data_IF_522346675054
#
_entry.id   IF_522346675054
#
_cell.length_a   1.000
_cell.length_b   1.000
_cell.length_c   1.000
_cell.angle_alpha   90.00
_cell.angle_beta   90.00
_cell.angle_gamma   90.00
#
_symmetry.space_group_name_H-M   'P 1'
#
loop_
_entity.id
_entity.type
_entity.pdbx_description
1 polymer ?
#
# COMPACT_ATOMS: atom_id res chain seq x y z
N UNK A 1 -2.87 -11.22 -26.32
CA UNK A 1 -2.57 -11.85 -25.35
C UNK A 1 -2.52 -13.58 -25.29
N UNK A 2 -1.06 -14.52 -25.78
CA UNK A 2 -1.03 -15.60 -25.81
C UNK A 2 -2.00 -16.26 -24.85
N UNK A 3 -2.58 -17.34 -25.08
CA UNK A 3 -3.39 -17.72 -24.04
C UNK A 3 -2.38 -18.56 -23.12
N UNK A 4 -1.96 -18.46 -22.16
CA UNK A 4 -0.92 -20.13 -21.52
C UNK A 4 -1.20 -21.14 -21.05
N UNK A 5 -0.87 -21.98 -22.31
CA UNK A 5 -1.38 -23.03 -22.48
C UNK A 5 0.00 -23.89 -21.55
N UNK A 6 -0.54 -24.07 -20.65
CA UNK A 6 0.15 -24.54 -19.56
C UNK A 6 0.12 -26.39 -20.03
N UNK A 7 0.83 -27.12 -19.86
CA UNK A 7 0.46 -28.82 -19.43
C UNK A 7 0.29 -28.95 -18.39
N UNK A 8 -0.67 -30.20 -17.99
CA UNK A 8 -1.10 -30.39 -16.46
C UNK A 8 -0.41 -30.23 -15.32
N UNK A 9 0.00 -29.16 -14.75
CA UNK A 9 0.16 -28.62 -13.54
C UNK A 9 -0.42 -28.60 -12.19
N UNK A 10 -0.15 -28.88 -11.46
CA UNK A 10 -0.28 -28.66 -10.17
C UNK A 10 -0.04 -27.49 -9.47
N UNK A 11 -0.70 -26.42 -8.72
CA UNK A 11 -0.20 -25.26 -8.17
C UNK A 11 -0.87 -25.38 -6.60
N UNK A 12 -0.07 -25.78 -5.69
CA UNK A 12 -0.01 -25.07 -4.26
C UNK A 12 0.45 -23.82 -4.22
N UNK A 13 -0.48 -23.41 -3.03
CA UNK A 13 -0.26 -21.84 -2.45
C UNK A 13 0.00 -21.40 -1.14
N UNK A 14 0.62 -21.08 -0.40
CA UNK A 14 0.96 -20.81 0.99
C UNK A 14 1.16 -19.07 1.13
N UNK A 15 0.75 -18.77 1.99
CA UNK A 15 0.74 -17.31 2.64
C UNK A 15 0.85 -17.26 4.00
N UNK A 16 1.67 -16.66 4.30
CA UNK A 16 2.57 -16.08 5.80
C UNK A 16 0.81 -15.33 6.65
N UNK A 17 0.62 -14.27 5.70
CA UNK A 17 -0.51 -13.58 6.18
C UNK A 17 -1.91 -14.00 5.43
N UNK A 18 -2.90 -13.86 6.26
CA UNK A 18 -4.19 -13.93 5.63
C UNK A 18 -4.23 -12.95 4.54
N UNK A 19 -5.78 -13.41 3.79
CA UNK A 19 -6.28 -12.19 2.81
C UNK A 19 -7.09 -11.34 4.13
N UNK A 20 -7.34 -10.41 2.89
CA UNK A 20 -8.41 -9.40 3.53
C UNK A 20 -7.48 -8.72 4.60
N UNK A 21 -6.07 -8.35 5.23
CA UNK A 21 -5.88 -7.92 6.21
C UNK A 21 -5.55 -6.30 5.61
N UNK A 22 -5.28 -6.43 4.16
CA UNK A 22 -4.73 -4.67 4.07
C UNK A 22 -3.48 -4.34 3.52
N UNK A 23 -2.82 -5.53 3.44
CA UNK A 23 -1.34 -5.22 2.94
C UNK A 23 -0.94 -6.02 2.07
N UNK A 24 -2.16 -5.79 1.00
CA UNK A 24 -1.84 -6.30 -0.48
C UNK A 24 -2.13 -7.83 -1.11
N UNK A 25 -2.26 -8.20 -0.19
CA UNK A 25 -2.34 -9.83 -0.39
C UNK A 25 -3.10 -10.53 -1.62
N UNK A 26 -3.82 -9.91 -2.33
CA UNK A 26 -4.40 -9.66 -3.62
C UNK A 26 -3.19 -9.76 -4.40
N UNK A 27 -2.57 -8.36 -4.87
CA UNK A 27 -1.32 -8.19 -5.62
C UNK A 27 -0.65 -8.91 -5.13
N UNK A 28 0.03 -9.36 -4.35
CA UNK A 28 1.07 -10.40 -4.35
C UNK A 28 1.08 -11.84 -4.54
N UNK A 29 -0.20 -12.65 -4.30
CA UNK A 29 -0.90 -13.16 -4.26
C UNK A 29 -0.45 -13.58 -6.10
N UNK A 30 -1.22 -12.43 -6.90
CA UNK A 30 -1.49 -12.45 -8.70
C UNK A 30 0.01 -12.18 -9.55
N UNK A 31 0.91 -11.53 -8.42
CA UNK A 31 2.68 -11.48 -8.77
C UNK A 31 3.40 -12.53 -8.97
N UNK A 32 2.97 -12.69 -7.43
CA UNK A 32 3.48 -14.13 -7.04
C UNK A 32 2.97 -15.77 -8.15
N UNK A 33 1.85 -16.08 -8.44
CA UNK A 33 1.35 -16.81 -9.47
C UNK A 33 2.12 -16.89 -10.99
N UNK A 34 1.93 -15.16 -11.05
CA UNK A 34 2.19 -14.96 -12.73
C UNK A 34 4.09 -14.76 -12.85
N UNK A 35 4.57 -15.14 -11.76
CA UNK A 35 6.01 -14.82 -11.48
C UNK A 35 6.90 -16.34 -11.77
N UNK A 36 5.71 -17.15 -11.03
CA UNK A 36 6.09 -18.88 -10.99
C UNK A 36 5.37 -19.11 -12.26
N UNK A 37 4.37 -19.19 -12.78
CA UNK A 37 3.91 -19.44 -14.37
C UNK A 37 4.90 -19.24 -15.40
N UNK A 38 5.27 -17.75 -15.41
CA UNK A 38 6.47 -17.55 -16.76
C UNK A 38 8.00 -18.29 -16.18
N UNK A 39 8.48 -18.71 -14.39
CA UNK A 39 9.55 -18.94 -14.60
C UNK A 39 9.66 -20.40 -14.92
N UNK A 40 8.22 -21.09 -14.52
CA UNK A 40 7.98 -22.84 -15.32
C UNK A 40 7.81 -22.94 -17.03
N UNK A 41 7.41 -22.17 -17.49
CA UNK A 41 8.04 -21.44 -19.02
C UNK A 41 9.33 -21.48 -18.93
N UNK A 42 10.53 -20.79 -18.75
CA UNK A 42 11.75 -20.20 -18.97
C UNK A 42 11.77 -19.26 -19.70
N UNK A 43 10.25 -18.22 -19.18
CA UNK A 43 10.77 -16.72 -19.73
C UNK A 43 10.61 -15.94 -17.99
N UNK A 44 11.74 -15.16 -18.17
CA UNK A 44 11.82 -14.10 -17.45
C UNK A 44 10.96 -13.05 -17.98
N UNK A 45 9.99 -12.19 -16.93
CA UNK A 45 9.32 -10.82 -17.04
C UNK A 45 10.37 -9.65 -16.32
N UNK A 46 10.62 -8.83 -16.85
CA UNK A 46 10.82 -7.21 -16.06
C UNK A 46 9.80 -7.27 -15.19
N UNK A 47 10.52 -6.93 -14.29
CA UNK A 47 9.41 -6.04 -12.70
C UNK A 47 8.34 -5.20 -13.28
N UNK A 48 8.47 -4.27 -13.86
CA UNK A 48 7.33 -3.72 -14.14
C UNK A 48 6.65 -4.44 -15.34
N UNK A 49 7.10 -4.94 -15.97
CA UNK A 49 6.18 -5.86 -17.06
C UNK A 49 5.17 -6.70 -16.44
N UNK A 50 5.59 -7.45 -15.12
CA UNK A 50 4.82 -8.32 -14.29
C UNK A 50 3.56 -7.41 -13.33
N UNK A 51 3.95 -6.06 -12.91
CA UNK A 51 3.36 -5.49 -12.53
C UNK A 51 2.43 -4.86 -13.09
N UNK A 52 2.59 -4.61 -14.46
CA UNK A 52 1.40 -3.74 -15.58
C UNK A 52 0.69 -5.39 -15.62
N UNK A 53 1.29 -6.58 -16.24
CA UNK A 53 0.27 -7.69 -16.18
C UNK A 53 -0.60 -7.82 -14.94
N UNK A 54 -0.36 -8.28 -13.53
CA UNK A 54 -0.76 -8.20 -12.42
C UNK A 54 -2.07 -7.07 -12.52
N UNK A 55 -1.77 -6.24 -12.56
CA UNK A 55 -2.37 -4.88 -12.83
C UNK A 55 -3.55 -5.47 -14.07
N UNK A 56 -3.66 -5.94 -15.08
CA UNK A 56 -4.26 -6.21 -16.07
C UNK A 56 -4.73 -7.51 -15.79
N UNK A 57 -4.60 -8.03 -14.89
CA UNK A 57 -5.60 -9.22 -14.13
C UNK A 57 -6.67 -8.83 -13.48
N UNK A 58 -6.31 -8.36 -12.52
CA UNK A 58 -6.96 -7.98 -10.96
C UNK A 58 -8.02 -6.79 -11.83
N UNK A 59 -7.45 -5.72 -12.36
CA UNK A 59 -8.38 -4.43 -12.73
C UNK A 59 -9.28 -4.71 -14.33
N UNK A 60 -8.67 -5.45 -15.43
CA UNK A 60 -9.31 -5.26 -16.40
C UNK A 60 -10.10 -7.21 -17.33
N UNK A 61 -9.54 -7.97 -16.12
CA UNK A 61 -10.25 -9.29 -16.14
C UNK A 61 -10.93 -9.61 -15.11
N UNK A 62 -10.36 -9.61 -14.01
CA UNK A 62 -11.37 -9.66 -12.71
C UNK A 62 -12.39 -8.79 -12.40
N UNK A 63 -11.94 -7.56 -12.34
CA UNK A 63 -12.97 -6.32 -12.78
C UNK A 63 -13.00 -5.47 -11.33
N UNK A 64 -12.03 -6.07 -10.25
CA UNK A 64 -11.58 -5.30 -9.21
C UNK A 64 -11.75 -3.72 -8.83
N UNK A 65 -12.29 -3.51 -8.14
CA UNK A 65 -12.27 -1.88 -7.70
C UNK A 65 -11.07 -1.86 -7.07
N UNK A 66 -9.42 -1.53 -7.89
CA UNK A 66 -8.23 -1.57 -7.32
C UNK A 66 -7.32 -0.53 -7.99
N UNK A 67 -6.51 -0.12 -7.40
CA UNK A 67 -5.23 0.98 -7.82
C UNK A 67 -3.96 -0.19 -8.69
N UNK A 68 -3.43 0.27 -8.67
CA UNK A 68 -2.24 -0.51 -9.41
C UNK A 68 -0.72 -0.22 -8.32
N UNK A 69 -1.18 -0.11 -7.23
CA UNK A 69 -0.05 0.30 -6.30
C UNK A 69 0.47 -1.16 -5.61
N UNK A 70 -0.33 -2.27 -4.95
CA UNK A 70 -0.03 -3.44 -4.84
C UNK A 70 0.61 -4.11 -5.61
N UNK A 71 0.03 -4.23 -6.75
CA UNK A 71 0.70 -5.36 -7.80
C UNK A 71 2.14 -4.80 -8.24
N UNK A 72 2.54 -3.54 -8.19
CA UNK A 72 3.36 -2.91 -8.50
C UNK A 72 4.43 -3.04 -7.07
N UNK A 73 4.22 -2.46 -5.82
CA UNK A 73 4.89 -2.75 -4.81
C UNK A 73 4.88 -4.40 -4.40
N UNK A 74 4.46 -5.54 -4.62
CA UNK A 74 4.43 -6.64 -4.67
C UNK A 74 5.60 -7.33 -5.60
N UNK A 75 5.81 -6.38 -7.13
CA UNK A 75 6.57 -6.67 -7.95
C UNK A 75 7.72 -6.02 -8.02
N UNK A 76 8.36 -4.99 -7.58
CA UNK A 76 9.19 -4.51 -7.41
C UNK A 76 9.91 -4.48 -6.08
N UNK A 77 9.55 -4.28 -5.43
CA UNK A 77 9.94 -4.38 -3.43
C UNK A 77 10.82 -3.25 -3.13
N UNK A 78 11.17 -3.00 -2.47
CA UNK A 78 12.02 -2.29 -1.73
C UNK A 78 10.94 -0.95 -1.10
N UNK A 79 11.95 -0.14 -0.58
CA UNK A 79 11.59 1.12 -0.14
C UNK A 79 11.42 2.56 -1.59
N UNK A 80 10.48 2.16 -2.62
CA UNK A 80 10.10 2.76 -3.35
C UNK A 80 8.90 4.07 -3.93
N UNK A 81 8.77 5.10 -4.49
CA UNK A 81 8.27 5.66 -4.42
C UNK A 81 7.59 5.57 -6.21
N UNK A 82 6.39 5.49 -5.79
CA UNK A 82 5.79 5.24 -7.35
C UNK A 82 4.61 6.62 -7.57
N UNK A 83 4.99 6.82 -9.28
CA UNK A 83 4.63 7.91 -9.39
C UNK A 83 3.49 7.38 -11.05
N UNK A 84 2.31 7.89 -10.55
CA UNK A 84 1.03 6.92 -11.24
C UNK A 84 0.74 8.74 -12.20
N UNK A 85 0.60 7.83 -13.59
CA UNK A 85 0.87 9.52 -14.92
C UNK A 85 -0.75 9.27 -15.32
N UNK A 86 -1.38 10.69 -15.58
CA UNK A 86 -2.30 10.38 -16.26
C UNK A 86 -2.74 9.70 -17.81
N UNK A 87 -1.49 9.31 -18.11
CA UNK A 87 -1.86 8.51 -19.42
C UNK A 87 -1.10 7.24 -19.07
N UNK A 88 -1.90 6.53 -17.49
CA UNK A 88 -1.42 5.08 -17.03
C UNK A 88 -0.44 4.27 -17.10
N UNK A 89 0.83 5.51 -17.78
CA UNK A 89 2.06 4.95 -16.76
C UNK A 89 2.62 5.06 -15.51
N UNK A 90 3.19 4.06 -15.52
CA UNK A 90 3.83 4.06 -13.29
C UNK A 90 5.38 4.46 -13.76
N UNK A 91 5.82 5.03 -12.81
CA UNK A 91 7.41 5.18 -12.76
C UNK A 91 7.62 4.91 -11.26
N UNK A 92 8.52 3.66 -11.05
CA UNK A 92 8.92 3.21 -10.00
C UNK A 92 10.56 4.00 -9.37
N UNK A 93 10.82 4.92 -8.78
CA UNK A 93 11.90 4.98 -8.29
C UNK A 93 12.19 4.57 -6.87
N UNK A 94 13.34 3.67 -6.44
CA UNK A 94 13.96 3.43 -5.31
C UNK A 94 14.26 4.88 -4.65
N UNK A 95 13.76 4.94 -3.12
CA UNK A 95 14.40 6.17 -2.70
C UNK A 95 16.09 5.87 -1.72
N UNK A 96 16.78 6.86 -2.32
CA UNK A 96 17.79 7.28 -2.06
C UNK A 96 18.44 7.32 -0.66
N UNK A 97 18.46 6.36 0.50
CA UNK A 97 18.15 6.10 1.58
C UNK A 97 19.94 6.06 2.40
N UNK A 98 19.96 6.31 3.47
CA UNK A 98 21.26 5.90 3.81
C UNK A 98 21.23 4.46 4.41
N UNK A 99 22.16 3.75 4.78
CA UNK A 99 22.32 2.69 6.02
C UNK A 99 21.16 2.93 7.23
N UNK A 100 21.44 3.88 7.68
CA UNK A 100 21.63 4.27 9.15
C UNK A 100 19.89 4.96 9.12
N UNK A 101 19.60 5.61 8.19
CA UNK A 101 17.90 5.82 8.04
C UNK A 101 17.22 4.77 7.78
N UNK A 102 17.56 3.30 7.20
CA UNK A 102 17.04 2.52 7.27
C UNK A 102 16.60 1.81 8.52
N UNK A 103 17.79 1.69 8.98
CA UNK A 103 17.92 1.39 10.00
C UNK A 103 17.30 1.75 11.00
N UNK A 104 17.15 2.81 11.30
CA UNK A 104 16.40 3.50 12.25
C UNK A 104 14.99 3.35 11.94
N UNK A 105 14.73 3.66 10.30
CA UNK A 105 13.08 3.10 10.16
C UNK A 105 12.64 1.15 10.48
N UNK A 106 13.24 0.94 10.54
CA UNK A 106 13.54 -0.98 10.89
C UNK A 106 13.45 -0.88 12.20
N UNK A 107 14.08 -0.19 13.18
CA UNK A 107 14.43 -0.16 14.79
C UNK A 107 12.47 0.59 15.15
N UNK A 108 12.48 1.90 14.73
CA UNK A 108 11.11 3.03 15.38
C UNK A 108 10.08 2.35 14.61
N UNK A 109 9.43 1.31 13.58
CA UNK A 109 8.53 1.10 12.54
C UNK A 109 7.77 0.06 13.74
N UNK A 110 6.59 -0.06 14.06
CA UNK A 110 5.85 -0.96 14.48
C UNK A 110 4.61 -1.42 13.43
N UNK A 111 4.29 -2.68 12.98
CA UNK A 111 3.03 -2.93 12.79
C UNK A 111 2.32 -3.84 13.67
N UNK A 112 0.91 -2.78 13.35
CA UNK A 112 -0.21 -4.25 14.57
C UNK A 112 -1.23 -4.14 13.77
N UNK A 113 -1.59 -5.41 14.31
CA UNK A 113 -2.83 -6.86 13.38
C UNK A 113 -3.79 -6.35 14.21
N UNK A 114 -5.03 -5.34 13.95
CA UNK A 114 -5.95 -4.80 14.32
C UNK A 114 -6.87 -6.21 14.93
N UNK A 115 -6.82 -7.49 14.20
CA UNK A 115 -7.88 -8.18 14.41
C UNK A 115 -8.74 -8.32 13.55
N UNK A 116 -9.50 -7.18 12.75
CA UNK A 116 -10.14 -7.10 11.45
C UNK A 116 -9.75 -7.46 10.61
N UNK A 117 -10.69 -8.12 9.93
CA UNK A 117 -10.00 -8.56 8.47
C UNK A 117 -12.17 -8.44 7.60
N UNK A 118 -11.34 -7.36 6.50
CA UNK A 118 -12.22 -6.88 5.64
C UNK A 118 -12.65 -6.56 4.50
N UNK A 119 -13.38 -6.96 3.26
CA UNK A 119 -13.10 -6.78 1.76
C UNK A 119 -12.93 -5.27 2.01
N UNK A 120 -11.59 -5.38 1.20
CA UNK A 120 -11.03 -3.84 0.67
C UNK A 120 -12.43 -2.94 -0.59
N UNK A 121 -13.26 -4.24 -1.12
CA UNK A 121 -13.79 -3.70 -2.22
C UNK A 121 -15.06 -2.63 -2.30
N UNK A 122 -15.30 -2.75 -0.87
CA UNK A 122 -16.50 -1.82 -0.46
C UNK A 122 -16.19 -0.06 -0.31
N UNK A 123 -14.87 0.33 0.30
CA UNK A 123 -14.33 1.36 0.51
C UNK A 123 -13.81 1.96 -0.66
N UNK A 124 -13.28 1.03 -1.25
CA UNK A 124 -12.54 1.32 -2.38
C UNK A 124 -13.57 1.37 -3.78
N UNK A 125 -14.48 0.99 -3.96
CA UNK A 125 -16.06 1.57 -4.37
C UNK A 125 -16.63 2.65 -4.35
N UNK A 126 -16.73 2.57 -2.77
CA UNK A 126 -17.33 4.11 -2.60
C UNK A 126 -16.07 5.51 -2.85
N UNK A 127 -14.94 5.59 -2.43
CA UNK A 127 -13.49 6.50 -2.85
C UNK A 127 -14.00 6.64 -4.72
N UNK A 128 -13.94 5.45 -5.29
CA UNK A 128 -13.83 5.29 -7.00
C UNK A 128 -14.87 6.25 -7.62
N UNK A 129 -16.20 6.27 -6.53
CA UNK A 129 -17.79 6.37 -7.00
C UNK A 129 -17.49 8.25 -6.69
N UNK A 130 -16.74 8.70 -5.53
CA UNK A 130 -17.20 9.80 -4.97
C UNK A 130 -15.87 10.77 -6.14
N UNK A 131 -14.64 9.90 -6.32
CA UNK A 131 -13.76 10.86 -7.10
C UNK A 131 -14.43 10.44 -8.41
N UNK A 132 -14.78 9.74 -8.80
CA UNK A 132 -15.55 10.28 -10.89
C UNK A 132 -16.80 10.87 -10.53
N UNK A 133 -17.74 11.32 -9.55
CA UNK A 133 -18.56 11.99 -9.60
C UNK A 133 -18.23 13.36 -9.20
N UNK A 134 -16.36 13.75 -9.23
CA UNK A 134 -16.16 15.29 -9.23
C UNK A 134 -16.30 15.88 -8.07
N UNK A 135 -15.87 15.06 -7.14
CA UNK A 135 -16.61 15.46 -5.30
C UNK A 135 -14.92 16.67 -5.16
N UNK A 136 -15.47 17.92 -5.24
CA UNK A 136 -14.75 18.90 -5.06
C UNK A 136 -13.13 18.51 -3.60
N UNK A 137 -14.43 18.00 -2.31
CA UNK A 137 -13.35 17.91 -1.34
C UNK A 137 -12.86 16.62 -1.32
N UNK A 138 -13.06 15.95 -2.06
CA UNK A 138 -12.41 14.50 -2.02
C UNK A 138 -10.89 14.30 -3.31
N UNK A 139 -11.25 15.94 -4.35
CA UNK A 139 -10.22 15.97 -5.06
C UNK A 139 -9.25 16.68 -4.43
N UNK A 140 -9.85 17.31 -3.43
CA UNK A 140 -8.51 18.31 -2.45
C UNK A 140 -7.71 17.55 -1.69
N UNK A 141 -8.56 16.58 -0.83
CA UNK A 141 -8.00 15.75 0.21
C UNK A 141 -6.96 14.99 -0.38
N UNK A 142 -6.95 13.78 -1.79
CA UNK A 142 -6.38 13.17 -2.82
C UNK A 142 -4.99 14.11 -3.09
N UNK A 143 -4.88 15.46 -3.72
CA UNK A 143 -4.36 16.31 -3.72
C UNK A 143 -3.28 16.53 -2.62
N UNK A 144 -3.74 16.86 -1.77
CA UNK A 144 -3.04 16.76 -0.22
C UNK A 144 -2.38 15.93 0.38
N UNK A 145 -2.84 14.74 0.22
CA UNK A 145 -2.39 13.21 -0.17
C UNK A 145 -1.41 13.30 -0.99
N UNK A 146 -1.13 13.69 -1.92
CA UNK A 146 -0.22 13.12 -3.07
C UNK A 146 1.05 14.32 -2.44
N UNK A 147 0.64 15.52 -2.17
CA UNK A 147 1.81 16.63 -1.62
C UNK A 147 2.30 15.87 -0.67
N UNK A 148 1.43 14.86 0.29
CA UNK A 148 2.51 14.17 1.91
C UNK A 148 3.17 12.97 1.41
N UNK A 149 2.73 12.83 0.28
CA UNK A 149 3.68 11.82 -0.46
C UNK A 149 5.16 11.94 -0.90
N UNK A 150 5.08 13.43 -1.64
CA UNK A 150 6.38 14.20 -1.99
C UNK A 150 7.24 14.69 -0.60
N UNK A 151 6.69 14.88 0.35
CA UNK A 151 7.25 15.34 1.60
C UNK A 151 7.69 14.31 2.52
N UNK A 152 6.90 13.42 2.11
CA UNK A 152 7.24 11.72 3.25
C UNK A 152 8.81 11.32 2.06
N UNK A 153 8.69 11.46 1.01
CA UNK A 153 10.18 10.96 0.17
C UNK A 153 11.12 11.67 0.73
N UNK A 154 10.58 13.05 1.00
CA UNK A 154 12.20 14.28 1.28
C UNK A 154 12.37 14.42 2.36
N UNK A 155 11.76 13.76 3.41
CA UNK A 155 12.19 13.79 4.99
C UNK A 155 12.44 12.36 4.50
N UNK A 156 12.52 11.25 4.53
CA UNK A 156 13.43 10.05 4.24
C UNK A 156 14.93 9.88 3.71
N UNK A 157 14.89 11.06 2.60
CA UNK A 157 15.96 10.69 1.65
C UNK A 157 16.57 11.80 2.62
N UNK A 158 16.42 12.83 3.61
CA UNK A 158 16.81 13.31 4.47
C UNK A 158 17.45 12.78 5.57
N UNK A 159 16.91 12.04 5.64
CA UNK A 159 17.12 10.82 7.11
C UNK A 159 16.36 11.62 7.87
N UNK A 160 15.15 12.32 7.87
CA UNK A 160 14.65 12.68 8.73
C UNK A 160 13.21 11.97 9.40
N UNK A 161 13.43 10.48 10.17
CA UNK A 161 12.46 9.50 10.38
C UNK A 161 11.16 10.17 11.20
N UNK A 162 11.78 11.56 11.98
CA UNK A 162 10.58 11.72 13.36
C UNK A 162 9.93 12.88 12.08
N UNK A 163 10.31 13.68 11.00
CA UNK A 163 9.20 14.24 10.35
C UNK A 163 8.55 13.03 9.70
N UNK A 164 8.78 11.94 8.97
CA UNK A 164 7.89 11.14 8.35
C UNK A 164 7.12 10.58 8.96
N UNK A 165 7.31 9.87 10.80
CA UNK A 165 6.43 10.17 11.44
C UNK A 165 5.34 10.79 11.74
N UNK A 166 5.36 12.38 11.92
CA UNK A 166 4.84 13.18 12.01
C UNK A 166 3.51 13.22 10.43
N UNK A 167 4.11 13.41 9.25
CA UNK A 167 3.69 13.10 8.52
C UNK A 167 2.74 12.18 7.97
N UNK A 168 3.25 10.54 8.77
CA UNK A 168 2.21 9.49 8.76
C UNK A 168 0.72 10.02 9.46
N UNK A 169 0.80 10.75 11.25
CA UNK A 169 -0.23 11.38 11.28
C UNK A 169 -1.07 11.87 11.14
N UNK A 170 -0.54 13.09 10.15
CA UNK A 170 -0.94 14.32 9.17
C UNK A 170 -1.96 12.96 8.10
N UNK A 171 -1.40 12.42 7.18
CA UNK A 171 -2.05 11.78 6.45
C UNK A 171 -3.10 10.90 6.97
N UNK A 172 -2.70 10.47 8.31
CA UNK A 172 -4.03 8.98 8.92
C UNK A 172 -5.62 10.49 9.06
N UNK A 173 -5.19 11.29 9.45
CA UNK A 173 -6.20 12.35 9.79
C UNK A 173 -7.14 12.76 8.37
N UNK A 174 -6.18 13.21 7.14
CA UNK A 174 -6.74 13.23 5.99
C UNK A 174 -7.60 12.17 5.50
N UNK A 175 -6.82 10.72 5.61
CA UNK A 175 -7.77 9.66 5.24
C UNK A 175 -8.53 9.03 6.18
N UNK A 176 -8.91 9.12 7.00
CA UNK A 176 -10.16 9.23 7.76
C UNK A 176 -11.48 9.59 7.42
N UNK A 177 -11.55 11.00 6.63
CA UNK A 177 -11.70 12.04 6.23
C UNK A 177 -12.54 11.71 4.52
N UNK A 178 -12.05 10.08 3.88
CA UNK A 178 -12.39 10.58 2.68
C UNK A 178 -13.80 9.51 2.82
N UNK A 179 -13.97 8.45 3.73
CA UNK A 179 -15.07 7.57 3.56
C UNK A 179 -15.35 7.39 4.66
N UNK A 180 -16.71 7.14 4.97
CA UNK A 180 -17.05 6.54 6.26
C UNK A 180 -16.59 4.70 6.70
N UNK A 181 -16.24 4.29 7.14
CA UNK A 181 -15.81 3.08 8.23
C UNK A 181 -14.28 3.37 7.92
N UNK A 182 -13.30 4.26 7.40
CA UNK A 182 -12.09 4.27 7.20
C UNK A 182 -11.15 3.93 8.56
N UNK A 183 -11.93 4.20 9.76
CA UNK A 183 -11.68 4.11 11.30
C UNK A 183 -13.00 2.91 12.02
N UNK A 184 -12.47 2.73 12.97
CA UNK A 184 -14.13 2.75 14.10
C UNK A 184 -13.32 3.18 15.46
N UNK A 185 -14.58 3.02 16.78
CA UNK A 185 -13.81 3.47 17.78
C UNK A 185 -12.86 2.97 18.34
N UNK A 186 -12.53 1.36 18.53
CA UNK A 186 -11.71 0.64 18.66
C UNK A 186 -10.66 1.10 18.14
N UNK A 187 -10.06 1.37 16.96
CA UNK A 187 -8.76 1.60 16.47
C UNK A 187 -7.90 3.00 16.74
N UNK A 188 -9.29 3.83 16.70
CA UNK A 188 -9.40 5.29 17.33
C UNK A 188 -8.71 5.21 18.67
N UNK A 189 -9.14 4.59 19.34
CA UNK A 189 -8.60 4.27 20.98
C UNK A 189 -7.47 3.50 21.24
N UNK A 190 -7.34 2.65 20.32
CA UNK A 190 -5.46 2.43 19.76
C UNK A 190 -4.82 2.88 19.48
N UNK A 191 -5.42 3.94 18.53
CA UNK A 191 -4.18 5.14 17.95
C UNK A 191 -3.99 6.01 19.00
N UNK A 192 -4.88 6.72 19.39
CA UNK A 192 -5.22 7.32 20.88
C UNK A 192 -3.68 7.15 21.90
N UNK A 193 -4.05 5.60 22.31
CA UNK A 193 -3.38 5.11 23.45
C UNK A 193 -2.07 4.89 22.37
N UNK A 194 -1.50 4.88 21.69
CA UNK A 194 -0.10 4.85 20.84
C UNK A 194 0.29 5.85 20.57
N UNK A 195 -0.12 7.09 20.57
CA UNK A 195 0.39 8.54 20.80
C UNK A 195 0.19 8.88 21.98
N UNK A 196 -0.09 8.63 23.55
CA UNK A 196 0.08 9.08 24.43
C UNK A 196 1.19 8.49 25.17
N UNK A 197 1.87 7.69 24.32
CA UNK A 197 3.02 6.58 24.76
C UNK A 197 4.12 6.92 24.07
N UNK A 198 4.06 7.69 23.63
CA UNK A 198 5.19 8.16 22.58
C UNK A 198 5.08 7.70 21.31
N UNK A 199 4.32 7.43 20.58
CA UNK A 199 4.19 7.06 19.31
C UNK A 199 4.15 8.74 18.42
N UNK A 200 5.15 8.72 17.25
CA UNK A 200 4.58 10.16 17.08
C UNK A 200 4.25 10.36 15.78
N UNK A 201 3.75 8.99 15.35
CA UNK A 201 2.32 9.09 14.07
C UNK A 201 2.26 7.65 13.28
N UNK A 202 1.30 7.71 13.00
CA UNK A 202 1.12 6.33 12.27
C UNK A 202 -0.54 6.48 11.36
N UNK A 203 -0.49 5.01 10.91
CA UNK A 203 -1.63 5.30 10.13
C UNK A 203 -2.34 3.70 9.93
N UNK A 204 -3.65 3.87 9.33
CA UNK A 204 -4.41 2.75 8.94
C UNK A 204 -3.50 2.34 7.30
N UNK A 205 -2.99 1.03 7.54
CA UNK A 205 -2.27 0.35 5.99
C UNK A 205 -3.64 -0.20 4.85
N UNK A 206 -3.05 -0.50 3.94
CA UNK A 206 -4.72 -0.08 3.19
C UNK A 206 -5.42 0.66 2.51
N UNK A 207 -6.68 -0.28 1.88
CA UNK A 207 -8.18 0.69 2.03
C UNK A 207 -9.21 1.17 3.18
N UNK A 208 -8.18 0.60 4.40
CA UNK A 208 -8.74 1.09 5.56
C UNK A 208 -9.46 0.10 6.57
N UNK A 209 -9.52 0.07 7.78
CA UNK A 209 -10.26 -1.08 9.03
C UNK A 209 -9.33 -2.10 9.01
N UNK A 210 -8.38 -2.81 8.29
CA UNK A 210 -7.40 -3.26 9.13
C UNK A 210 -6.40 -3.34 9.39
N UNK A 211 -5.16 -2.81 9.45
CA UNK A 211 -4.35 -2.88 9.90
C UNK A 211 -3.55 -1.05 10.90
N UNK A 212 -3.18 -0.92 11.80
CA UNK A 212 -2.57 0.13 12.47
C UNK A 212 -1.13 0.19 12.38
N UNK A 213 -0.23 1.06 11.74
CA UNK A 213 1.24 1.04 11.74
C UNK A 213 1.47 2.82 12.65
N UNK A 214 2.49 2.45 13.24
CA UNK A 214 2.29 3.97 13.86
C UNK A 214 4.10 3.83 13.82
N UNK A 215 4.70 4.90 14.17
CA UNK A 215 6.06 5.46 14.00
C UNK A 215 6.41 5.72 15.64
N UNK A 216 7.26 4.84 16.31
CA UNK A 216 7.92 4.94 17.56
C UNK A 216 8.17 6.15 18.00
N UNK A 217 8.34 6.53 19.12
CA UNK A 217 9.18 7.55 19.57
C UNK A 217 10.36 7.31 19.61
N UNK A 218 11.34 8.38 19.80
CA UNK A 218 12.73 7.86 19.94
C UNK A 218 12.97 6.89 21.23
N UNK A 219 13.89 5.58 21.37
CA UNK A 219 13.97 5.68 22.83
C UNK A 219 14.78 6.10 23.50
N UNK A 220 14.45 6.42 24.64
CA UNK A 220 15.76 7.21 25.67
C UNK A 220 16.83 6.17 25.89
#
# INVERSE_FOLDING_TARGET
>A
MQSLKTPQIEITTLADIPAGTGLGSSGSFTTALLKALYGHRRQHLHQEELAELACHVEIDRLGEPVGKQDQYAAAIGGLTCFTFHRDDRVTAVPLKLSMDTLFDLEDNLLLFFTGYSRSASGILKDQDTKTKGSDEEMLKNLHYVKELGYQSKSALESGNTTAFGELMHTHWLHKKSRSDGMSNPKIDDWYDLAMQNGAIGGKLVGAGGCLLYTSPSPRD
#
